data_IF_761290385489
#
_entry.id   IF_761290385489
#
_cell.length_a   1.000
_cell.length_b   1.000
_cell.length_c   1.000
_cell.angle_alpha   90.00
_cell.angle_beta   90.00
_cell.angle_gamma   90.00
#
_symmetry.space_group_name_H-M   'P 1'
#
loop_
_entity.id
_entity.type
_entity.pdbx_description
1 polymer ?
#
# COMPACT_ATOMS: atom_id res chain seq x y z
N UNK A 1 12.70 2.48 -14.11
CA UNK A 1 11.70 2.73 -12.64
C UNK A 1 12.22 2.74 -10.97
N UNK A 2 13.61 2.12 -11.48
CA UNK A 2 14.15 1.55 -9.61
C UNK A 2 15.32 2.84 -9.88
N UNK A 3 15.72 3.64 -10.25
CA UNK A 3 16.42 4.95 -10.30
C UNK A 3 15.86 5.97 -9.53
N UNK A 4 14.50 5.77 -9.78
CA UNK A 4 13.84 7.53 -8.90
C UNK A 4 12.97 6.86 -7.72
N UNK A 5 13.27 8.35 -7.23
CA UNK A 5 12.56 8.27 -6.02
C UNK A 5 10.75 8.72 -6.01
N UNK A 6 10.37 7.71 -5.06
CA UNK A 6 8.90 7.73 -4.96
C UNK A 6 8.57 8.91 -4.55
N UNK A 7 7.70 10.30 -4.61
CA UNK A 7 6.86 10.90 -3.64
C UNK A 7 6.85 10.77 -2.09
N UNK A 8 6.80 11.56 -1.60
CA UNK A 8 6.75 11.30 -0.26
C UNK A 8 5.67 11.11 0.46
N UNK A 9 4.91 10.13 1.14
CA UNK A 9 3.99 9.58 1.54
C UNK A 9 3.25 10.71 2.34
N UNK A 10 3.02 11.72 2.50
CA UNK A 10 2.20 12.89 3.17
C UNK A 10 0.62 12.95 2.10
N UNK A 11 0.17 13.97 2.89
CA UNK A 11 -0.98 14.65 2.45
C UNK A 11 -1.28 15.22 1.21
N UNK A 12 -0.10 15.60 0.67
CA UNK A 12 0.33 16.60 -0.58
C UNK A 12 0.07 15.22 -1.77
N UNK A 13 -1.08 15.34 -2.77
CA UNK A 13 -1.27 15.26 -4.01
C UNK A 13 -0.55 15.89 -5.56
N UNK A 14 0.27 15.30 -5.82
CA UNK A 14 0.59 15.96 -7.27
C UNK A 14 -0.51 16.56 -7.67
N UNK A 15 -0.32 17.33 -8.61
CA UNK A 15 -1.60 18.45 -9.42
C UNK A 15 -1.77 17.69 -10.60
N UNK A 16 -0.90 16.71 -11.52
CA UNK A 16 -1.46 15.58 -12.09
C UNK A 16 -2.25 14.34 -11.52
N UNK A 17 -2.46 14.71 -10.63
CA UNK A 17 -3.62 13.21 -10.01
C UNK A 17 -4.71 13.94 -9.08
N UNK A 18 -4.50 15.55 -9.03
CA UNK A 18 -5.56 15.91 -7.85
C UNK A 18 -6.32 17.01 -8.58
N UNK A 19 -6.13 17.19 -10.20
CA UNK A 19 -6.14 18.20 -10.61
C UNK A 19 -6.84 18.00 -12.41
N UNK A 20 -5.79 16.68 -12.44
CA UNK A 20 -5.16 16.92 -13.93
C UNK A 20 -5.35 15.68 -14.05
N UNK A 21 -6.33 14.48 -13.49
CA UNK A 21 -6.20 13.01 -13.36
C UNK A 21 -7.10 12.83 -14.98
N UNK A 22 -6.30 11.90 -15.79
CA UNK A 22 -6.75 11.74 -17.45
C UNK A 22 -6.68 12.96 -17.88
N UNK A 23 -6.67 13.89 -18.16
CA UNK A 23 -6.64 15.24 -19.00
C UNK A 23 -6.31 14.99 -20.36
N UNK A 24 -7.21 15.02 -21.02
CA UNK A 24 -7.07 15.02 -22.42
C UNK A 24 -6.81 16.22 -23.24
N UNK A 25 -8.21 17.67 -22.89
CA UNK A 25 -7.87 18.85 -23.25
C UNK A 25 -7.81 19.71 -22.09
N UNK A 26 -7.91 20.92 -22.24
CA UNK A 26 -7.48 22.19 -21.32
C UNK A 26 -9.02 22.18 -20.16
N UNK A 27 -8.69 21.88 -19.16
CA UNK A 27 -9.93 21.65 -18.07
C UNK A 27 -10.59 20.76 -17.63
N UNK A 28 -10.06 19.52 -18.40
CA UNK A 28 -11.27 18.54 -18.59
C UNK A 28 -10.51 17.20 -17.23
N UNK A 29 -9.84 17.81 -16.90
CA UNK A 29 -8.83 16.60 -16.08
C UNK A 29 -10.18 16.69 -14.52
N UNK A 30 -10.11 15.09 -14.21
CA UNK A 30 -10.69 14.87 -12.96
C UNK A 30 -9.42 14.89 -11.60
N UNK A 31 -10.00 14.75 -10.44
CA UNK A 31 -9.77 14.84 -9.25
C UNK A 31 -9.60 13.55 -8.45
N UNK A 32 -8.36 12.71 -8.48
CA UNK A 32 -8.56 11.63 -7.55
C UNK A 32 -8.77 11.34 -6.33
N UNK A 33 -8.36 12.46 -5.68
CA UNK A 33 -8.90 12.41 -4.08
C UNK A 33 -10.35 12.73 -3.72
N UNK A 34 -10.58 13.71 -4.62
CA UNK A 34 -12.62 13.66 -4.78
C UNK A 34 -13.07 12.44 -5.10
N UNK A 35 -12.91 11.77 -6.15
CA UNK A 35 -13.41 10.85 -6.61
C UNK A 35 -13.16 9.27 -5.33
N UNK A 36 -11.62 9.80 -4.61
CA UNK A 36 -11.49 8.48 -3.99
C UNK A 36 -12.58 8.67 -2.40
N UNK A 37 -12.66 9.98 -1.99
CA UNK A 37 -14.01 10.01 -0.88
C UNK A 37 -15.54 9.84 -1.63
N UNK A 38 -15.52 10.24 -2.56
CA UNK A 38 -16.80 10.00 -3.14
C UNK A 38 -17.60 8.62 -3.14
N UNK A 39 -16.42 7.32 -3.76
CA UNK A 39 -16.08 6.04 -3.75
C UNK A 39 -16.42 5.65 -2.65
N UNK A 40 -15.52 5.33 -1.56
CA UNK A 40 -15.40 5.93 0.21
C UNK A 40 -17.36 5.30 0.07
N UNK A 41 -17.66 6.76 0.41
CA UNK A 41 -18.90 7.22 0.73
C UNK A 41 -20.10 6.38 -0.12
N UNK A 42 -19.91 6.14 -1.57
CA UNK A 42 -20.75 5.49 -2.12
C UNK A 42 -20.79 3.55 -1.55
N UNK A 43 -19.50 3.18 -1.54
CA UNK A 43 -19.19 2.22 -0.79
C UNK A 43 -19.48 1.99 1.01
N UNK A 44 -19.93 3.30 1.52
CA UNK A 44 -20.32 3.26 2.67
C UNK A 44 -19.54 2.67 3.79
N UNK A 45 -18.16 2.86 3.63
CA UNK A 45 -16.98 2.75 4.30
C UNK A 45 -17.09 3.35 5.50
N UNK A 46 -16.85 3.00 6.73
CA UNK A 46 -16.91 3.22 7.88
C UNK A 46 -16.10 4.21 8.29
N UNK A 47 -16.87 5.24 9.08
CA UNK A 47 -15.64 6.18 9.94
C UNK A 47 -14.25 5.84 10.39
N UNK A 48 -13.46 6.71 10.44
CA UNK A 48 -12.21 6.70 11.29
C UNK A 48 -12.07 5.90 12.35
N UNK A 49 -12.70 6.07 13.35
CA UNK A 49 -12.88 5.32 14.74
C UNK A 49 -13.31 3.85 14.53
N UNK A 50 -14.18 3.38 13.81
CA UNK A 50 -14.58 2.20 13.70
C UNK A 50 -13.46 1.25 13.01
N UNK A 51 -12.96 1.99 12.09
CA UNK A 51 -11.36 1.65 11.71
C UNK A 51 -10.40 1.22 13.04
N UNK A 52 -10.44 2.09 14.01
CA UNK A 52 -9.44 2.16 14.68
C UNK A 52 -9.68 1.42 15.79
N UNK A 53 -11.27 0.95 16.39
CA UNK A 53 -11.75 -0.07 17.24
C UNK A 53 -11.54 -1.39 16.31
N UNK A 54 -11.50 -1.53 15.49
CA UNK A 54 -11.50 -2.70 15.07
C UNK A 54 -9.75 -2.93 14.99
N UNK A 55 -9.01 -2.20 14.99
CA UNK A 55 -7.38 -2.21 14.83
C UNK A 55 -6.90 -1.88 16.73
N UNK A 56 -8.22 -2.40 17.44
CA UNK A 56 -7.48 -2.14 18.86
C UNK A 56 -7.05 -0.78 19.25
N UNK A 57 -7.75 -0.19 18.54
CA UNK A 57 -6.81 1.83 19.32
C UNK A 57 -8.58 2.38 19.75
N UNK A 58 -8.09 2.81 20.47
CA UNK A 58 -8.86 3.84 21.13
C UNK A 58 -9.72 4.69 19.93
N UNK A 59 -11.10 5.15 20.45
CA UNK A 59 -11.03 6.32 19.44
C UNK A 59 -10.78 7.29 19.70
N UNK A 60 -10.98 8.75 18.66
CA UNK A 60 -10.31 9.86 19.13
C UNK A 60 -11.62 10.26 19.03
N UNK A 61 -11.77 11.66 20.26
CA UNK A 61 -13.02 11.89 20.99
C UNK A 61 -13.21 13.20 20.49
N UNK A 62 -11.69 14.27 20.01
CA UNK A 62 -11.88 15.42 20.16
C UNK A 62 -10.49 15.75 18.41
N UNK A 63 -11.17 17.22 18.66
CA UNK A 63 -9.73 17.60 17.82
C UNK A 63 -8.97 18.93 17.87
N UNK A 64 -7.98 17.74 18.88
CA UNK A 64 -7.10 19.18 19.62
C UNK A 64 -5.77 17.66 20.02
N UNK A 65 -4.66 18.35 20.83
CA UNK A 65 -3.61 17.26 20.93
C UNK A 65 -3.58 17.05 22.29
N UNK A 66 -4.45 16.55 23.50
CA UNK A 66 -4.99 16.46 24.47
C UNK A 66 -5.41 14.48 24.20
N UNK A 67 -5.06 14.03 25.67
CA UNK A 67 -5.25 12.80 25.02
C UNK A 67 -6.70 11.78 24.45
N UNK A 68 -6.71 11.49 23.37
CA UNK A 68 -7.32 10.97 22.61
C UNK A 68 -7.88 12.37 21.55
N UNK A 69 -7.17 13.28 21.50
CA UNK A 69 -7.52 13.73 20.19
C UNK A 69 -6.79 13.63 18.89
N UNK A 70 -7.18 13.92 18.03
CA UNK A 70 -7.01 13.98 16.65
C UNK A 70 -6.14 15.54 15.66
N UNK A 71 -5.12 15.52 15.71
CA UNK A 71 -4.74 17.31 15.35
C UNK A 71 -3.95 16.96 13.86
N UNK A 72 -4.57 17.37 12.82
CA UNK A 72 -4.12 17.27 11.53
C UNK A 72 -2.35 17.68 11.49
N UNK A 73 -1.60 17.08 11.27
CA UNK A 73 0.08 16.91 10.71
C UNK A 73 0.60 16.97 12.17
N UNK A 74 -0.20 16.13 13.48
CA UNK A 74 0.39 15.59 14.47
C UNK A 74 1.35 14.59 14.62
N UNK A 75 2.19 13.85 14.53
CA UNK A 75 3.14 12.51 14.16
C UNK A 75 2.68 11.76 14.87
N UNK A 76 2.06 12.19 16.86
CA UNK A 76 1.09 10.94 16.92
C UNK A 76 0.18 10.25 16.24
N UNK A 77 -0.60 11.74 15.85
CA UNK A 77 -2.18 11.11 14.72
C UNK A 77 -1.26 10.22 13.61
N UNK A 78 0.09 11.06 13.24
CA UNK A 78 -0.16 10.41 11.50
C UNK A 78 0.82 9.43 11.81
N UNK A 79 1.37 8.19 12.98
CA UNK A 79 1.80 7.30 13.33
C UNK A 79 0.42 6.20 13.81
N UNK A 80 -0.76 7.22 14.08
CA UNK A 80 -1.65 6.55 14.90
C UNK A 80 -2.48 5.89 13.30
N UNK A 81 -2.81 6.74 12.72
CA UNK A 81 -3.29 6.59 11.49
C UNK A 81 -2.66 5.47 10.14
N UNK A 82 -1.24 5.33 10.07
CA UNK A 82 -0.16 4.34 10.18
C UNK A 82 -0.16 2.86 10.85
N UNK A 83 -0.92 2.88 11.84
CA UNK A 83 -1.00 1.17 12.35
C UNK A 83 -2.46 0.97 11.95
N UNK A 84 -3.50 1.68 11.51
CA UNK A 84 -4.57 1.21 11.38
C UNK A 84 -4.29 0.92 9.60
N UNK A 85 -3.85 1.85 8.94
CA UNK A 85 -3.50 1.12 7.50
C UNK A 85 -2.52 -0.62 7.74
N UNK A 86 -2.14 -0.57 8.53
CA UNK A 86 -1.06 -1.31 8.37
C UNK A 86 -1.80 -2.82 8.98
N UNK A 87 -2.92 -2.19 9.93
CA UNK A 87 -3.19 -3.24 10.31
C UNK A 87 -4.38 -3.86 9.20
N UNK A 88 -5.58 -3.28 8.48
CA UNK A 88 -6.32 -3.59 7.87
C UNK A 88 -5.44 -4.07 6.34
N UNK A 89 -4.69 -3.61 5.69
CA UNK A 89 -3.64 -4.06 4.69
C UNK A 89 -3.21 -5.72 5.52
N UNK A 90 -2.19 -5.73 6.01
CA UNK A 90 -1.89 -6.81 7.08
C UNK A 90 -3.18 -7.63 6.96
N UNK A 91 -4.23 -7.80 7.71
CA UNK A 91 -5.54 -8.55 7.99
C UNK A 91 -5.77 -8.91 6.20
N UNK A 92 -6.10 -7.88 5.32
CA UNK A 92 -6.43 -8.36 3.85
C UNK A 92 -5.41 -9.41 3.60
N UNK A 93 -3.59 -9.24 3.49
CA UNK A 93 -3.40 -10.00 2.63
C UNK A 93 -2.76 -11.46 3.53
N UNK A 94 -3.14 -11.22 5.02
CA UNK A 94 -3.27 -12.67 5.41
C UNK A 94 -4.52 -13.75 5.30
N UNK A 95 -6.06 -12.83 4.90
CA UNK A 95 -6.84 -13.54 4.20
C UNK A 95 -6.29 -13.87 2.72
N UNK A 96 -6.11 -13.63 1.97
CA UNK A 96 -5.71 -13.83 0.86
C UNK A 96 -4.82 -14.70 0.90
N UNK A 97 -3.95 -15.20 1.88
CA UNK A 97 -2.20 -15.80 1.54
C UNK A 97 -3.63 -17.46 2.24
N UNK A 98 -4.13 -16.97 3.39
CA UNK A 98 -4.42 -18.83 4.14
C UNK A 98 -5.89 -18.88 3.17
N UNK A 99 -6.82 -17.72 2.93
CA UNK A 99 -7.91 -18.26 2.12
C UNK A 99 -7.49 -19.05 0.58
N UNK A 100 -6.43 -18.85 -0.28
CA UNK A 100 -5.99 -19.19 -0.90
C UNK A 100 -5.58 -20.93 -1.22
N UNK A 101 -6.61 -21.66 -1.43
CA UNK A 101 -6.47 -23.00 -1.66
C UNK A 101 -4.64 -23.22 -2.41
N UNK A 102 -4.74 -22.43 -3.71
CA UNK A 102 -3.37 -22.81 -3.97
C UNK A 102 -2.24 -21.93 -4.00
N UNK A 103 -2.27 -21.19 -2.70
CA UNK A 103 -1.08 -20.21 -2.68
C UNK A 103 0.12 -21.00 -2.93
N UNK A 104 1.09 -20.67 -2.86
CA UNK A 104 2.63 -21.40 -3.66
C UNK A 104 3.08 -22.19 -2.51
N UNK A 105 2.89 -21.38 -0.81
CA UNK A 105 3.41 -22.61 -0.03
C UNK A 105 2.54 -23.71 0.37
N UNK A 106 1.74 -23.88 0.38
CA UNK A 106 0.85 -25.01 0.40
C UNK A 106 1.11 -26.46 -0.19
N UNK A 107 1.06 -27.38 0.65
CA UNK A 107 1.74 -28.56 0.21
C UNK A 107 0.67 -29.89 0.09
N UNK A 108 -1.08 -29.17 -0.38
CA UNK A 108 -1.94 -30.13 -0.85
C UNK A 108 -1.55 -31.20 -1.94
N UNK A 109 -1.59 -32.61 -1.88
CA UNK A 109 -1.50 -33.36 -3.01
C UNK A 109 -2.78 -32.93 -3.64
N UNK A 110 -3.06 -33.32 -5.22
CA UNK A 110 -2.02 -33.04 -6.35
C UNK A 110 -1.34 -32.07 -6.39
N UNK A 111 -2.07 -30.60 -6.17
CA UNK A 111 -1.83 -29.31 -6.40
C UNK A 111 -0.15 -28.52 -5.96
N UNK A 112 0.07 -29.06 -4.64
CA UNK A 112 1.59 -28.63 -4.09
C UNK A 112 2.92 -28.99 -4.91
N UNK A 113 3.55 -27.39 -4.55
CA UNK A 113 5.16 -27.63 -4.94
C UNK A 113 6.28 -28.66 -4.34
N UNK A 114 6.86 -29.48 -4.96
CA UNK A 114 7.94 -30.38 -4.43
C UNK A 114 8.83 -29.04 -3.43
N UNK A 115 9.12 -29.45 -2.02
CA UNK A 115 10.30 -28.58 -1.28
C UNK A 115 11.76 -27.80 -2.75
N UNK A 116 11.90 -28.93 -3.68
CA UNK A 116 12.73 -28.32 -4.37
C UNK A 116 12.33 -27.02 -5.09
N UNK A 117 11.14 -27.11 -5.66
CA UNK A 117 10.31 -26.23 -6.55
C UNK A 117 10.20 -25.05 -5.60
N UNK A 118 9.54 -25.23 -4.18
CA UNK A 118 9.40 -24.53 -3.50
C UNK A 118 10.58 -23.34 -3.34
N UNK A 119 11.51 -24.21 -3.08
CA UNK A 119 13.25 -23.42 -2.69
C UNK A 119 13.47 -22.82 -4.09
N UNK A 120 13.42 -23.30 -5.38
CA UNK A 120 13.36 -22.16 -6.17
C UNK A 120 12.07 -20.88 -6.50
N UNK A 121 11.63 -21.20 -6.38
CA UNK A 121 10.19 -19.77 -5.79
C UNK A 121 10.92 -18.81 -5.14
N UNK A 122 11.32 -19.18 -4.00
CA UNK A 122 11.40 -18.20 -2.82
C UNK A 122 12.89 -17.22 -3.48
N UNK A 123 13.90 -17.87 -4.49
CA UNK A 123 14.98 -17.04 -4.79
C UNK A 123 14.46 -16.24 -5.64
N UNK A 124 13.19 -16.07 -6.20
CA UNK A 124 13.17 -15.17 -7.01
C UNK A 124 13.02 -13.53 -6.65
N UNK A 125 13.10 -12.60 -7.01
CA UNK A 125 13.05 -11.59 -6.58
C UNK A 125 12.61 -10.68 -7.72
N UNK A 126 12.03 -9.47 -7.73
CA UNK A 126 11.97 -8.77 -9.14
C UNK A 126 12.75 -7.88 -9.73
N UNK A 127 13.92 -7.58 -8.49
CA UNK A 127 15.06 -7.17 -9.57
C UNK A 127 16.10 -8.81 -10.60
N UNK A 128 15.72 -9.64 -9.69
CA UNK A 128 16.37 -10.92 -10.93
C UNK A 128 15.00 -11.48 -12.05
N UNK A 129 14.35 -10.63 -11.83
CA UNK A 129 12.75 -10.75 -12.86
C UNK A 129 13.08 -9.82 -13.99
N UNK A 130 13.47 -8.78 -14.00
CA UNK A 130 13.68 -7.51 -14.69
C UNK A 130 14.80 -8.00 -15.77
N UNK A 131 16.73 -8.58 -15.03
CA UNK A 131 17.48 -8.71 -15.50
C UNK A 131 17.28 -9.71 -16.96
N UNK A 132 15.90 -10.74 -16.42
CA UNK A 132 16.12 -12.01 -17.19
C UNK A 132 14.93 -11.55 -18.51
N UNK A 133 13.90 -10.38 -17.86
CA UNK A 133 13.13 -10.27 -19.29
C UNK A 133 12.89 -8.54 -19.84
N UNK A 134 14.76 -8.27 -19.40
CA UNK A 134 14.47 -6.59 -20.03
C UNK A 134 16.17 -6.73 -20.37
N UNK A 135 16.41 -5.58 -21.07
CA UNK A 135 17.70 -5.48 -21.80
C UNK A 135 18.44 -4.53 -20.56
N UNK A 136 18.67 -4.38 -19.54
CA UNK A 136 18.80 -4.15 -18.46
C UNK A 136 20.37 -4.93 -18.07
N UNK A 137 21.47 -4.15 -17.52
CA UNK A 137 22.44 -4.70 -17.25
C UNK A 137 22.47 -4.83 -15.92
N UNK A 138 22.03 -3.79 -14.82
CA UNK A 138 22.21 -4.01 -13.66
C UNK A 138 21.39 -3.54 -13.03
N UNK A 139 21.09 -4.00 -11.96
CA UNK A 139 19.74 -4.02 -11.03
C UNK A 139 20.27 -4.25 -9.30
N UNK A 140 19.82 -3.04 -8.47
CA UNK A 140 19.84 -2.89 -6.79
C UNK A 140 19.13 -4.48 -6.26
N UNK A 141 19.77 -5.26 -5.67
CA UNK A 141 19.20 -6.25 -4.83
C UNK A 141 17.80 -6.36 -4.78
N UNK A 142 17.12 -5.30 -4.24
CA UNK A 142 15.55 -4.87 -3.87
C UNK A 142 15.58 -3.80 -5.17
N UNK A 143 14.53 -4.29 -5.57
CA UNK A 143 13.86 -3.42 -6.83
C UNK A 143 13.05 -1.87 -5.85
N UNK A 144 12.55 -2.24 -4.70
CA UNK A 144 11.36 -1.62 -4.00
C UNK A 144 12.86 -0.31 -3.11
N UNK A 145 13.30 -0.66 -3.20
CA UNK A 145 14.71 -0.11 -2.03
C UNK A 145 14.74 1.29 -3.06
N UNK A 146 14.65 2.42 -1.64
CA UNK A 146 15.04 4.34 -2.49
C UNK A 146 16.59 3.55 -3.09
N UNK A 147 16.69 4.78 -4.36
CA UNK A 147 18.38 4.49 -4.94
C UNK A 147 19.29 4.96 -4.14
N UNK A 148 20.58 4.59 -3.98
CA UNK A 148 21.01 4.97 -3.04
C UNK A 148 21.26 6.01 -3.25
N UNK A 149 21.61 7.57 -2.26
CA UNK A 149 21.62 8.81 -2.85
C UNK A 149 23.16 8.42 -2.71
N UNK A 150 23.59 9.16 -4.23
CA UNK A 150 24.93 9.57 -4.29
C UNK A 150 25.99 10.43 -3.41
#
# INVERSE_FOLDING_TARGET
MTTQFKSKSDRFLTPSVRNRLFQTMPKNGFDLSGLNIQRGRDHGIPAYNSWRKFCGLQPAKHFGTNILGLTDHDPLAAKALKSVYRCLIGFQFKLFKTGDRFFYENNFFPTGFTAAQLHQIKKQTLSALYCRTMAVNTMPESAFDSPLAG
#
